data_IF_521903681063
#
_entry.id   IF_521903681063
#
_cell.length_a   1.000
_cell.length_b   1.000
_cell.length_c   1.000
_cell.angle_alpha   90.00
_cell.angle_beta   90.00
_cell.angle_gamma   90.00
#
_symmetry.space_group_name_H-M   'P 1'
#
loop_
_entity.id
_entity.type
_entity.pdbx_description
1 polymer ?
#
# COMPACT_ATOMS: atom_id res chain seq x y z
N UNK A 1 4.91 -6.64 47.09
CA UNK A 1 5.45 -7.14 45.90
C UNK A 1 4.11 -7.19 44.74
N UNK A 2 3.93 -6.28 43.95
CA UNK A 2 3.03 -5.97 43.04
C UNK A 2 3.74 -6.32 41.73
N UNK A 3 2.96 -7.99 40.94
CA UNK A 3 3.20 -8.05 39.80
C UNK A 3 3.00 -7.27 38.22
N UNK A 4 4.31 -7.60 37.75
CA UNK A 4 3.74 -6.16 36.73
C UNK A 4 3.63 -6.96 35.61
N UNK A 5 2.52 -7.03 34.79
CA UNK A 5 1.83 -8.07 33.61
C UNK A 5 2.66 -8.05 32.61
N UNK A 6 3.14 -9.36 32.37
CA UNK A 6 4.11 -9.69 30.89
C UNK A 6 3.87 -8.98 29.75
N UNK A 7 4.76 -8.70 29.24
CA UNK A 7 4.60 -8.63 27.47
C UNK A 7 4.33 -9.46 26.38
N UNK A 8 3.37 -9.34 25.80
CA UNK A 8 2.98 -9.97 24.51
C UNK A 8 4.23 -9.72 23.49
N UNK A 9 5.07 -10.14 23.13
CA UNK A 9 5.92 -10.56 22.37
C UNK A 9 5.42 -10.29 20.91
N UNK A 10 5.17 -9.11 20.19
CA UNK A 10 4.97 -9.11 18.91
C UNK A 10 5.94 -9.27 17.91
N UNK A 11 5.47 -10.16 17.03
CA UNK A 11 6.48 -11.03 15.86
C UNK A 11 6.55 -10.06 14.93
N UNK A 12 7.66 -9.19 14.23
CA UNK A 12 7.48 -8.49 13.46
C UNK A 12 7.52 -9.25 11.83
N UNK A 13 6.65 -8.85 11.51
CA UNK A 13 6.71 -8.90 9.94
C UNK A 13 6.59 -7.99 8.74
N UNK A 14 7.07 -8.15 7.83
CA UNK A 14 7.78 -7.39 6.90
C UNK A 14 6.64 -7.18 5.49
N UNK A 15 6.33 -5.95 4.83
CA UNK A 15 5.37 -5.67 3.92
C UNK A 15 6.10 -5.78 2.87
N UNK A 16 5.01 -6.24 1.68
CA UNK A 16 5.45 -6.94 0.46
C UNK A 16 5.98 -5.34 -0.47
N UNK A 17 7.16 -5.38 -0.97
CA UNK A 17 7.90 -4.80 -1.44
C UNK A 17 9.24 -4.08 -0.64
N UNK A 18 9.10 -4.90 0.42
CA UNK A 18 10.68 -4.54 1.28
C UNK A 18 11.20 -5.94 1.63
N UNK A 19 11.21 -7.09 0.99
CA UNK A 19 11.51 -8.42 0.89
C UNK A 19 13.23 -8.66 0.30
N UNK A 20 13.96 -7.79 0.64
CA UNK A 20 15.21 -7.09 0.30
C UNK A 20 16.09 -6.02 1.47
N UNK A 21 16.52 -6.89 2.46
CA UNK A 21 17.44 -6.14 3.81
C UNK A 21 17.04 -5.44 4.07
N UNK A 22 16.08 -5.62 5.15
CA UNK A 22 15.28 -4.57 6.23
C UNK A 22 16.62 -4.42 7.58
N UNK A 23 17.68 -3.96 6.80
CA UNK A 23 18.73 -3.35 7.91
C UNK A 23 18.83 -2.03 8.15
N UNK A 24 18.02 -1.21 7.74
CA UNK A 24 17.78 0.46 7.69
C UNK A 24 16.57 1.05 7.24
N UNK A 25 15.37 0.63 7.92
CA UNK A 25 14.55 1.70 8.41
C UNK A 25 14.99 2.66 9.53
N UNK A 26 14.78 4.22 8.63
CA UNK A 26 15.83 4.99 10.14
C UNK A 26 14.31 5.52 11.14
N UNK A 27 14.53 5.30 12.02
CA UNK A 27 13.22 5.97 13.24
C UNK A 27 13.84 7.66 13.33
N UNK A 28 13.49 8.58 12.49
CA UNK A 28 13.35 10.15 13.14
C UNK A 28 12.90 10.51 14.18
N UNK A 29 13.22 10.62 14.85
CA UNK A 29 12.78 11.25 16.50
C UNK A 29 13.46 12.66 17.12
N UNK A 30 13.14 13.33 17.61
CA UNK A 30 13.66 14.12 18.42
C UNK A 30 13.97 13.55 20.07
N UNK A 31 15.44 13.22 19.80
CA UNK A 31 15.42 12.06 20.96
C UNK A 31 15.93 13.41 22.28
N UNK A 32 15.76 14.61 22.61
CA UNK A 32 16.40 15.56 23.58
C UNK A 32 15.22 14.89 24.59
N UNK A 33 16.17 14.00 25.80
CA UNK A 33 15.43 14.23 26.58
C UNK A 33 14.05 13.17 26.97
N UNK A 34 13.64 12.37 25.76
CA UNK A 34 12.82 11.33 25.56
C UNK A 34 14.00 10.29 25.65
N UNK A 35 13.97 8.97 26.30
CA UNK A 35 14.27 7.49 25.58
C UNK A 35 13.34 7.34 24.83
N UNK A 36 13.73 7.20 23.11
CA UNK A 36 13.53 6.20 22.41
C UNK A 36 13.57 4.84 22.66
N UNK A 37 12.50 4.23 22.97
CA UNK A 37 12.30 2.93 22.53
C UNK A 37 13.33 2.03 21.82
N UNK A 38 14.39 1.20 22.45
CA UNK A 38 14.85 0.62 21.47
C UNK A 38 14.09 -0.41 20.65
N UNK A 39 14.22 0.33 19.13
CA UNK A 39 13.16 -0.69 19.04
C UNK A 39 14.27 -1.63 18.13
N UNK A 40 13.20 -2.78 17.86
CA UNK A 40 13.70 -4.16 17.57
C UNK A 40 15.02 -4.46 16.29
N UNK A 41 15.49 -4.89 16.36
CA UNK A 41 16.74 -5.72 15.30
C UNK A 41 16.00 -4.59 14.08
N UNK A 42 17.05 -3.78 13.10
CA UNK A 42 16.36 -3.37 11.92
C UNK A 42 15.77 -1.74 11.85
N UNK A 43 16.02 -1.43 12.98
CA UNK A 43 15.97 0.44 12.59
C UNK A 43 17.09 1.32 13.61
N UNK A 44 17.35 1.56 13.05
CA UNK A 44 18.33 3.36 12.88
C UNK A 44 17.68 4.25 13.58
N UNK A 45 17.73 5.14 14.50
CA UNK A 45 17.56 5.99 15.46
C UNK A 45 18.05 7.18 14.95
N UNK A 46 17.59 7.87 14.21
CA UNK A 46 18.15 9.19 13.90
C UNK A 46 17.62 10.54 14.43
N UNK A 47 18.21 10.93 15.65
CA UNK A 47 17.93 12.24 16.14
C UNK A 47 18.14 13.49 15.56
N UNK A 48 16.77 14.11 15.47
CA UNK A 48 16.76 15.42 14.62
C UNK A 48 15.87 15.90 15.42
N UNK A 49 16.29 17.64 15.55
CA UNK A 49 15.06 18.70 15.93
C UNK A 49 13.84 19.30 15.02
N UNK A 50 14.66 19.14 13.86
CA UNK A 50 14.28 19.76 12.68
C UNK A 50 14.41 18.60 11.05
N UNK A 51 12.82 18.74 10.82
CA UNK A 51 12.62 17.49 9.90
C UNK A 51 11.78 18.34 8.80
N UNK A 52 12.14 18.47 7.50
CA UNK A 52 11.33 18.79 6.34
C UNK A 52 10.51 17.67 5.69
N UNK A 53 9.16 18.01 5.24
CA UNK A 53 8.15 16.60 4.59
C UNK A 53 8.95 17.33 3.23
N UNK A 54 9.71 16.54 2.51
CA UNK A 54 10.88 17.35 0.94
C UNK A 54 10.40 17.21 -0.31
N UNK A 55 9.59 17.90 -0.98
CA UNK A 55 9.69 17.52 -2.45
C UNK A 55 10.75 17.86 -3.21
N UNK A 56 11.02 17.07 -4.42
CA UNK A 56 12.01 16.99 -4.96
C UNK A 56 11.08 16.29 -6.64
N UNK A 57 11.65 17.52 -7.72
CA UNK A 57 11.47 17.25 -9.28
C UNK A 57 12.71 16.75 -9.93
N UNK A 58 12.63 15.83 -10.98
CA UNK A 58 13.77 15.61 -11.56
C UNK A 58 13.07 15.65 -12.92
N UNK A 59 13.58 16.61 -13.86
CA UNK A 59 13.24 17.10 -15.02
C UNK A 59 13.61 15.99 -16.13
N UNK A 60 14.57 15.12 -15.88
CA UNK A 60 15.32 14.51 -16.92
C UNK A 60 14.06 12.79 -16.88
N UNK A 61 13.64 12.94 -16.43
CA UNK A 61 11.92 11.57 -16.29
C UNK A 61 10.76 12.61 -15.93
N UNK A 62 11.05 13.49 -15.67
CA UNK A 62 9.39 14.05 -15.28
C UNK A 62 9.01 13.45 -14.13
N UNK A 63 9.81 13.26 -13.40
CA UNK A 63 9.16 12.57 -11.72
C UNK A 63 9.34 13.41 -11.06
N UNK A 64 8.31 13.52 -9.91
CA UNK A 64 8.08 14.37 -8.56
C UNK A 64 8.85 13.29 -7.44
N UNK A 65 9.34 13.33 -6.27
CA UNK A 65 9.81 12.28 -5.09
C UNK A 65 9.23 12.98 -3.84
N UNK A 66 8.83 12.59 -3.11
CA UNK A 66 8.46 13.06 -1.91
C UNK A 66 9.16 12.20 -1.12
N UNK A 67 9.77 12.78 0.42
CA UNK A 67 10.25 11.61 1.57
C UNK A 67 10.07 12.47 2.66
N UNK A 68 11.64 12.62 3.81
CA UNK A 68 11.70 13.57 4.82
C UNK A 68 13.01 13.78 4.29
N UNK A 69 13.68 15.20 5.19
CA UNK A 69 14.49 15.48 5.03
C UNK A 69 15.33 16.40 6.46
N UNK A 70 16.65 15.59 6.92
CA UNK A 70 16.77 16.11 8.04
C UNK A 70 17.17 17.64 7.56
N UNK A 71 17.17 18.28 8.72
CA UNK A 71 17.48 19.90 7.82
C UNK A 71 19.05 20.32 8.32
N UNK A 72 19.41 19.27 9.89
CA UNK A 72 20.54 19.09 10.29
C UNK A 72 21.50 19.34 9.81
N UNK A 73 21.89 18.20 8.55
CA UNK A 73 22.90 17.63 8.21
C UNK A 73 22.71 17.33 6.47
N UNK A 74 21.33 17.87 6.20
CA UNK A 74 20.97 17.59 4.70
C UNK A 74 20.42 16.52 4.46
N UNK A 75 20.71 15.31 5.20
CA UNK A 75 20.39 13.51 4.93
C UNK A 75 19.05 13.51 4.30
N UNK A 76 18.58 12.81 3.45
CA UNK A 76 17.67 12.88 2.58
C UNK A 76 16.58 11.25 2.66
N UNK A 77 15.63 11.28 3.42
CA UNK A 77 14.95 9.63 3.00
C UNK A 77 14.03 9.65 2.43
N UNK A 78 13.84 8.56 1.43
CA UNK A 78 12.86 7.99 0.71
C UNK A 78 11.28 8.03 1.89
N UNK A 79 9.99 8.34 1.38
CA UNK A 79 9.43 7.56 1.73
C UNK A 79 9.06 6.51 2.95
N UNK A 80 9.40 5.60 2.55
CA UNK A 80 9.56 4.42 2.78
C UNK A 80 10.51 3.80 3.45
N UNK A 81 11.91 4.97 3.31
CA UNK A 81 12.73 4.11 4.02
C UNK A 81 13.26 4.82 5.90
N UNK A 82 11.77 5.54 6.15
CA UNK A 82 11.76 6.80 7.15
C UNK A 82 10.51 6.52 7.99
N UNK A 83 10.18 6.82 8.88
CA UNK A 83 9.13 7.04 9.87
C UNK A 83 9.53 8.36 11.00
N UNK A 84 8.39 9.36 10.31
CA UNK A 84 8.80 10.29 11.59
C UNK A 84 7.78 9.83 13.03
N UNK A 85 8.53 10.51 14.09
CA UNK A 85 8.04 9.73 15.24
C UNK A 85 7.88 10.91 15.91
N UNK A 86 5.99 10.85 16.37
CA UNK A 86 5.70 11.82 17.62
C UNK A 86 5.54 11.28 18.68
N UNK A 87 6.41 11.52 19.55
CA UNK A 87 6.54 11.03 21.06
C UNK A 87 5.04 11.31 21.87
N UNK A 88 4.79 10.67 23.05
CA UNK A 88 4.40 11.37 23.97
C UNK A 88 3.93 12.15 24.57
N UNK A 89 5.49 13.40 24.47
CA UNK A 89 5.05 14.72 25.30
C UNK A 89 4.67 15.87 23.77
N UNK A 90 4.23 14.89 22.83
CA UNK A 90 3.38 15.97 21.60
C UNK A 90 2.03 15.95 22.04
N UNK A 91 1.84 15.22 23.09
CA UNK A 91 0.13 15.29 23.06
C UNK A 91 -0.17 16.82 23.65
N UNK A 92 -1.94 16.91 23.68
CA UNK A 92 -2.31 18.26 23.27
C UNK A 92 -3.72 18.47 24.17
N UNK A 93 -4.12 18.66 24.69
CA UNK A 93 -5.63 18.86 25.19
C UNK A 93 -6.28 19.78 24.25
N UNK A 94 -7.21 19.42 23.54
CA UNK A 94 -8.03 20.30 21.98
C UNK A 94 -8.59 20.92 22.91
N UNK A 95 -8.11 22.65 22.44
CA UNK A 95 -8.61 23.55 23.04
C UNK A 95 -10.08 23.74 23.08
N UNK A 96 -10.88 24.91 23.74
CA UNK A 96 -12.53 25.20 23.85
C UNK A 96 -12.96 25.61 22.32
N UNK A 97 -13.76 25.76 22.11
CA UNK A 97 -14.45 26.51 21.11
C UNK A 97 -14.89 25.42 19.64
N UNK A 98 -15.63 25.94 18.94
CA UNK A 98 -16.43 25.35 17.77
C UNK A 98 -15.16 25.02 16.55
N UNK A 99 -14.37 26.09 16.33
CA UNK A 99 -13.09 26.53 15.80
C UNK A 99 -12.15 25.12 15.92
N UNK A 100 -11.93 24.26 17.02
CA UNK A 100 -11.49 23.28 17.20
C UNK A 100 -11.65 22.19 17.10
N UNK A 101 -13.08 22.11 16.41
CA UNK A 101 -13.54 20.78 16.21
C UNK A 101 -13.43 19.58 15.25
N UNK A 102 -12.17 20.36 14.35
CA UNK A 102 -11.52 19.31 13.24
C UNK A 102 -10.52 18.40 14.23
N UNK A 103 -10.31 18.84 15.84
CA UNK A 103 -9.44 17.97 16.25
C UNK A 103 -10.17 16.96 16.93
N UNK A 104 -11.28 17.22 17.21
CA UNK A 104 -12.35 16.11 17.90
C UNK A 104 -12.90 17.11 18.92
N UNK A 105 -13.44 16.34 20.19
CA UNK A 105 -14.12 16.82 21.49
C UNK A 105 -13.42 17.85 22.40
N UNK A 106 -13.82 19.02 22.77
CA UNK A 106 -12.95 20.02 23.86
C UNK A 106 -12.22 19.24 24.91
N UNK A 107 -11.48 19.33 25.36
CA UNK A 107 -10.64 18.56 26.26
C UNK A 107 -10.03 17.20 26.03
N UNK A 108 -10.56 16.86 24.70
CA UNK A 108 -9.51 15.36 24.65
C UNK A 108 -8.49 15.88 23.88
N UNK A 109 -7.52 14.81 23.54
CA UNK A 109 -6.19 14.52 23.27
C UNK A 109 -5.82 14.44 21.83
N UNK A 110 -5.03 15.43 21.16
CA UNK A 110 -4.45 15.24 19.97
C UNK A 110 -3.15 15.54 19.65
N UNK A 111 -2.07 15.29 19.06
CA UNK A 111 -0.72 15.06 18.51
C UNK A 111 -0.44 16.21 17.90
N UNK A 112 0.11 16.92 18.22
CA UNK A 112 1.21 18.31 17.60
C UNK A 112 2.37 18.05 17.34
N UNK A 113 2.58 18.68 16.36
CA UNK A 113 4.23 19.27 15.85
C UNK A 113 4.15 20.72 15.44
N UNK A 114 4.57 21.16 17.06
CA UNK A 114 4.45 23.19 16.67
C UNK A 114 4.96 23.79 15.32
N UNK A 115 3.86 24.78 14.66
CA UNK A 115 5.00 25.38 13.50
C UNK A 115 5.94 26.60 14.00
N UNK A 116 6.55 26.82 15.33
CA UNK A 116 7.47 27.16 15.79
C UNK A 116 8.62 26.63 16.42
N UNK A 117 9.88 26.84 16.15
CA UNK A 117 11.44 25.96 16.74
C UNK A 117 11.04 26.27 18.48
N UNK A 118 10.77 27.43 19.20
CA UNK A 118 10.03 27.32 20.57
C UNK A 118 9.39 26.64 20.84
N UNK A 119 8.21 26.08 20.03
CA UNK A 119 7.43 25.41 20.41
C UNK A 119 7.98 23.89 20.52
N UNK A 120 8.45 23.28 19.79
CA UNK A 120 8.88 21.93 19.53
C UNK A 120 10.07 21.99 20.58
N UNK A 121 10.96 22.81 20.88
CA UNK A 121 11.81 22.76 21.89
C UNK A 121 11.01 22.71 23.35
N UNK A 122 10.47 23.12 23.53
CA UNK A 122 9.58 22.93 25.27
C UNK A 122 8.53 21.61 25.22
N UNK A 123 8.33 21.31 23.78
CA UNK A 123 7.42 20.03 23.95
C UNK A 123 8.63 18.87 23.68
N UNK A 124 9.99 19.02 23.43
CA UNK A 124 11.27 18.33 23.08
C UNK A 124 10.45 17.38 21.78
N UNK A 125 9.66 17.69 21.06
CA UNK A 125 9.24 17.43 19.79
C UNK A 125 9.82 17.86 18.26
N UNK A 126 10.05 17.08 17.53
CA UNK A 126 10.08 17.26 15.94
C UNK A 126 9.89 18.48 15.68
N UNK A 127 10.50 19.68 14.82
CA UNK A 127 9.94 20.88 14.41
C UNK A 127 9.99 20.37 13.02
N UNK A 128 8.52 19.63 12.66
CA UNK A 128 8.30 19.37 10.82
C UNK A 128 7.94 20.32 10.54
N UNK A 129 8.24 20.34 9.33
CA UNK A 129 7.93 21.27 7.96
C UNK A 129 7.38 20.73 6.79
N UNK A 130 7.17 21.32 5.84
CA UNK A 130 7.12 21.16 4.49
C UNK A 130 8.61 22.07 3.26
N UNK A 131 9.03 21.35 2.67
CA UNK A 131 10.03 21.69 1.42
C UNK A 131 10.04 21.52 0.36
N UNK A 132 10.35 22.48 -0.76
CA UNK A 132 10.57 22.30 -1.93
C UNK A 132 12.34 22.49 -2.47
N UNK A 133 13.25 21.88 -1.27
CA UNK A 133 14.34 22.20 -1.79
C UNK A 133 15.26 21.55 -3.24
N UNK A 134 14.58 20.51 -3.15
CA UNK A 134 14.58 19.79 -4.92
C UNK A 134 13.68 20.31 -5.71
N UNK A 135 13.02 21.11 -6.00
CA UNK A 135 12.36 21.69 -6.76
C UNK A 135 13.03 22.50 -7.21
N UNK A 136 13.50 23.05 -8.29
CA UNK A 136 14.13 23.77 -9.31
C UNK A 136 13.66 25.44 -9.46
N UNK A 137 14.04 26.43 -9.38
CA UNK A 137 13.19 27.64 -9.69
C UNK A 137 13.13 27.99 -10.84
N UNK A 138 11.85 28.32 -11.10
CA UNK A 138 11.10 29.01 -12.31
C UNK A 138 11.11 27.84 -12.95
N UNK A 139 11.15 26.23 -12.48
CA UNK A 139 10.85 25.79 -13.90
C UNK A 139 9.25 25.36 -13.69
N UNK A 140 8.28 25.39 -12.64
CA UNK A 140 7.22 25.49 -12.54
C UNK A 140 6.49 27.08 -12.38
N UNK A 141 5.17 27.35 -12.97
CA UNK A 141 4.06 28.60 -12.71
C UNK A 141 4.00 28.21 -11.79
N UNK A 142 3.88 29.79 -11.20
CA UNK A 142 3.30 30.46 -9.92
C UNK A 142 4.10 31.94 -9.23
N UNK A 143 3.94 31.98 -7.97
CA UNK A 143 4.79 33.07 -7.32
C UNK A 143 5.95 32.58 -6.65
N UNK A 144 6.79 33.40 -6.29
CA UNK A 144 7.88 33.12 -5.49
C UNK A 144 8.66 32.25 -5.96
N UNK A 145 9.16 32.29 -7.09
CA UNK A 145 9.68 31.40 -8.07
C UNK A 145 9.27 30.50 -8.61
N UNK A 146 8.08 29.83 -9.02
CA UNK A 146 7.36 28.96 -8.88
C UNK A 146 6.68 27.99 -7.64
N UNK A 147 5.88 27.28 -7.78
CA UNK A 147 5.13 26.52 -7.22
C UNK A 147 4.63 25.22 -6.90
N UNK A 148 4.79 23.99 -6.32
CA UNK A 148 4.21 22.96 -6.77
C UNK A 148 2.66 22.21 -5.44
N UNK A 149 2.12 22.20 -5.73
CA UNK A 149 0.78 21.37 -4.87
C UNK A 149 0.93 20.41 -4.38
N UNK A 150 0.89 20.40 -2.68
CA UNK A 150 1.22 18.78 -2.29
C UNK A 150 -0.38 18.90 -1.69
N UNK A 151 -0.91 17.65 -2.17
CA UNK A 151 -2.40 16.86 -1.65
C UNK A 151 -2.11 15.90 -0.98
N UNK A 152 -3.12 15.72 0.27
CA UNK A 152 -2.95 14.46 0.81
C UNK A 152 -4.17 13.43 -0.36
N UNK A 153 -3.80 12.27 -0.82
CA UNK A 153 -4.07 11.31 -1.89
C UNK A 153 -5.46 10.35 -0.83
N UNK A 154 -4.56 9.88 0.01
CA UNK A 154 -5.41 8.68 1.38
C UNK A 154 -4.81 8.97 2.32
N UNK A 155 -4.94 8.30 3.69
CA UNK A 155 -4.78 8.47 4.71
C UNK A 155 -4.81 6.67 5.33
N UNK A 156 -4.36 6.52 6.02
CA UNK A 156 -4.64 4.99 7.07
C UNK A 156 -3.70 4.98 8.17
N UNK A 157 -4.55 4.32 9.19
CA UNK A 157 -3.82 4.26 10.54
C UNK A 157 -3.85 2.43 10.61
N UNK A 158 -2.77 1.90 10.35
CA UNK A 158 -2.04 0.62 10.01
C UNK A 158 -2.79 0.10 11.10
N UNK A 159 -2.65 0.49 12.79
CA UNK A 159 -2.40 0.25 14.21
C UNK A 159 -4.24 0.13 14.66
N UNK A 160 -4.84 1.01 13.95
CA UNK A 160 -6.16 1.16 14.39
C UNK A 160 -6.83 1.81 13.27
N UNK A 161 -7.10 0.46 12.22
CA UNK A 161 -7.87 0.89 11.00
C UNK A 161 -9.20 1.89 10.86
N UNK A 162 -9.26 2.90 10.05
CA UNK A 162 -10.43 4.09 10.18
C UNK A 162 -10.36 5.14 11.01
N UNK A 163 -9.05 4.91 12.30
CA UNK A 163 -9.15 6.00 13.63
C UNK A 163 -8.00 6.66 13.09
N UNK A 164 -8.61 8.06 13.34
CA UNK A 164 -7.73 9.49 13.27
C UNK A 164 -7.55 10.28 11.88
N UNK A 165 -7.21 11.37 11.91
CA UNK A 165 -6.91 12.25 10.85
C UNK A 165 -5.60 12.95 11.01
N UNK A 166 -4.97 13.42 9.96
CA UNK A 166 -3.78 14.67 9.70
C UNK A 166 -4.62 15.81 9.02
N UNK A 167 -4.22 17.17 9.80
CA UNK A 167 -4.00 18.03 9.95
C UNK A 167 -2.83 18.77 9.56
N UNK A 168 -2.66 19.93 8.96
CA UNK A 168 -1.72 20.84 8.63
C UNK A 168 -2.80 22.09 8.80
N UNK A 169 -2.02 23.09 9.93
CA UNK A 169 -2.73 24.33 9.88
C UNK A 169 -1.83 25.92 10.44
N UNK A 170 -2.39 26.97 10.31
CA UNK A 170 -1.78 27.89 10.96
C UNK A 170 -2.89 28.25 11.97
N UNK A 171 -2.44 29.43 12.65
CA UNK A 171 -3.03 29.74 14.14
C UNK A 171 -3.30 31.78 13.97
N UNK A 172 -4.32 32.28 13.60
CA UNK A 172 -4.27 34.06 13.98
C UNK A 172 -4.84 33.97 15.00
N UNK A 173 -3.34 34.36 16.00
CA UNK A 173 -4.23 34.54 17.74
C UNK A 173 -4.85 33.22 18.25
N UNK A 174 -6.31 33.51 18.30
CA UNK A 174 -6.69 31.58 18.73
C UNK A 174 -7.73 31.14 17.63
N UNK A 175 -7.44 31.86 16.56
CA UNK A 175 -8.17 30.66 15.23
C UNK A 175 -7.20 30.08 14.54
N UNK A 176 -7.56 28.95 14.26
CA UNK A 176 -7.06 28.11 13.41
C UNK A 176 -7.47 28.19 11.99
N UNK A 177 -6.66 27.56 11.20
CA UNK A 177 -7.07 27.77 9.72
C UNK A 177 -6.48 26.71 9.21
N UNK A 178 -7.28 25.65 8.42
CA UNK A 178 -6.66 24.70 7.93
C UNK A 178 -5.79 24.50 6.57
N UNK A 179 -4.76 24.01 6.51
CA UNK A 179 -3.79 24.37 5.37
C UNK A 179 -4.39 23.34 3.97
N UNK A 180 -3.86 22.01 5.17
CA UNK A 180 -4.22 20.25 4.01
C UNK A 180 -4.49 19.74 5.45
N UNK A 181 -5.55 18.59 4.69
CA UNK A 181 -5.84 17.85 5.50
C UNK A 181 -6.06 16.49 5.05
N UNK A 182 -6.34 15.48 5.21
CA UNK A 182 -6.73 13.93 5.40
C UNK A 182 -8.19 13.80 5.55
N UNK A 183 -8.86 14.72 6.26
CA UNK A 183 -10.31 14.80 6.54
C UNK A 183 -11.53 15.14 5.10
N UNK A 184 -12.43 14.91 5.17
CA UNK A 184 -13.46 15.21 4.11
C UNK A 184 -13.56 16.67 4.99
N UNK A 185 -14.35 17.42 3.60
CA UNK A 185 -14.81 18.80 4.28
C UNK A 185 -13.67 19.97 4.24
N UNK A 186 -12.51 19.37 4.59
CA UNK A 186 -11.00 20.36 4.57
C UNK A 186 -10.52 20.66 3.37
N UNK A 187 -9.64 21.70 3.54
CA UNK A 187 -8.68 21.73 2.43
C UNK A 187 -7.33 20.16 2.33
N UNK A 188 -7.57 19.94 1.35
CA UNK A 188 -6.42 18.89 0.92
C UNK A 188 -5.40 19.14 0.11
N UNK A 189 -5.09 20.49 -0.23
CA UNK A 189 -3.84 20.78 -1.12
C UNK A 189 -3.04 21.98 -0.52
N UNK A 190 -1.85 21.87 -0.32
CA UNK A 190 -0.75 22.51 0.16
C UNK A 190 0.19 23.23 -0.60
N UNK A 191 0.10 24.09 -1.45
CA UNK A 191 1.15 25.16 -1.78
C UNK A 191 2.41 25.20 -0.80
N UNK A 192 3.61 24.75 -2.30
CA UNK A 192 5.45 25.26 -1.48
C UNK A 192 5.84 25.58 -2.69
N UNK A 193 6.34 26.31 -2.23
CA UNK A 193 7.15 26.97 -3.39
C UNK A 193 8.74 26.55 -3.27
N UNK A 194 8.68 26.51 -4.52
CA UNK A 194 10.20 25.98 -5.41
C UNK A 194 11.68 26.62 -4.12
N UNK A 195 12.26 25.67 -4.06
CA UNK A 195 13.55 25.98 -3.21
C UNK A 195 13.22 26.29 -1.70
N UNK A 196 11.83 27.11 -1.22
CA UNK A 196 11.30 27.21 -0.05
C UNK A 196 11.00 26.16 0.36
N UNK A 197 10.69 26.68 2.09
CA UNK A 197 10.25 25.75 3.05
C UNK A 197 9.02 26.44 3.94
N UNK A 198 8.45 25.79 4.61
CA UNK A 198 7.56 26.21 5.89
C UNK A 198 7.36 26.04 6.89
N UNK A 199 6.82 26.03 7.90
CA UNK A 199 6.60 25.37 9.03
C UNK A 199 4.74 25.56 9.46
N UNK A 200 3.96 24.72 9.56
CA UNK A 200 2.51 24.73 9.64
C UNK A 200 2.19 24.00 11.67
N UNK A 201 1.42 24.11 11.98
CA UNK A 201 1.02 23.08 12.96
C UNK A 201 0.42 22.05 12.39
N UNK A 202 1.07 20.81 12.77
CA UNK A 202 0.89 19.39 12.59
C UNK A 202 0.14 19.16 13.15
N UNK A 203 -1.10 17.87 13.24
CA UNK A 203 -1.64 17.57 14.11
C UNK A 203 -2.20 15.94 13.55
N UNK A 204 -2.13 15.22 14.54
CA UNK A 204 -2.97 13.95 14.31
C UNK A 204 -3.91 13.96 15.45
N UNK A 205 -5.61 13.30 15.08
CA UNK A 205 -6.17 13.02 15.80
C UNK A 205 -6.33 11.45 16.36
N UNK A 206 -5.59 10.74 16.47
CA UNK A 206 -5.36 9.55 17.20
C UNK A 206 -3.94 9.13 17.37
N UNK A 207 -3.64 8.41 17.99
CA UNK A 207 -2.29 7.84 18.02
C UNK A 207 -2.36 6.43 17.18
N UNK A 208 -0.97 5.94 16.52
CA UNK A 208 -0.99 4.64 15.62
C UNK A 208 0.36 4.75 15.10
N UNK A 209 -0.02 4.23 13.69
CA UNK A 209 0.91 4.42 12.97
C UNK A 209 0.13 4.22 11.45
N UNK A 210 0.88 5.28 11.31
CA UNK A 210 0.43 6.15 10.18
C UNK A 210 0.61 6.00 8.65
N UNK A 211 -0.29 5.58 7.86
CA UNK A 211 0.89 5.72 6.05
C UNK A 211 -0.43 6.61 5.59
N UNK A 212 0.28 7.82 4.96
CA UNK A 212 -0.22 9.02 4.20
C UNK A 212 0.11 8.80 3.22
N UNK A 213 -0.39 8.54 1.85
CA UNK A 213 -0.01 9.45 0.16
C UNK A 213 -0.22 10.65 -0.15
N UNK A 214 0.63 10.89 -0.18
CA UNK A 214 0.82 12.25 -1.03
C UNK A 214 0.93 12.22 -2.45
N UNK A 215 0.36 13.20 -3.13
CA UNK A 215 0.83 13.57 -4.43
C UNK A 215 0.93 15.06 -4.99
N UNK A 216 2.34 14.96 -5.40
CA UNK A 216 2.84 16.42 -5.94
C UNK A 216 2.34 16.72 -7.41
N UNK A 217 1.60 17.88 -7.49
CA UNK A 217 1.14 18.71 -8.62
C UNK A 217 1.94 19.81 -8.90
N UNK A 218 2.42 20.13 -10.33
CA UNK A 218 2.88 21.52 -11.02
C UNK A 218 2.88 21.56 -12.50
N UNK A 219 2.59 23.23 -12.99
CA UNK A 219 2.36 23.20 -14.06
C UNK A 219 3.96 23.91 -14.83
N UNK A 220 4.73 23.55 -15.62
CA UNK A 220 5.78 23.47 -16.02
C UNK A 220 5.52 24.74 -16.96
N UNK A 221 6.22 25.79 -16.01
CA UNK A 221 6.57 27.36 -16.73
C UNK A 221 6.77 27.25 -18.60
N UNK A 222 7.73 26.55 -18.91
CA UNK A 222 7.80 26.86 -20.21
C UNK A 222 7.14 25.98 -21.27
N UNK A 223 6.37 25.09 -21.05
CA UNK A 223 5.36 24.37 -21.83
C UNK A 223 3.57 24.57 -21.44
N UNK A 224 3.60 24.89 -20.06
CA UNK A 224 2.22 25.25 -19.57
C UNK A 224 1.79 23.60 -18.85
N UNK A 225 2.63 22.75 -19.53
CA UNK A 225 2.31 21.09 -19.29
C UNK A 225 1.67 20.69 -17.60
N UNK A 226 1.28 19.93 -17.19
CA UNK A 226 0.75 19.51 -15.80
C UNK A 226 1.26 18.16 -15.83
N UNK A 227 2.11 18.21 -14.74
CA UNK A 227 2.80 17.24 -14.04
C UNK A 227 2.13 16.91 -12.49
N UNK A 228 2.25 15.91 -12.26
CA UNK A 228 1.51 15.34 -10.96
C UNK A 228 2.68 13.36 -10.92
N UNK A 229 2.37 13.90 -9.39
CA UNK A 229 3.13 12.14 -8.91
C UNK A 229 1.99 11.37 -9.11
N UNK A 230 2.70 9.84 -8.98
CA UNK A 230 1.99 8.95 -8.41
C UNK A 230 1.68 9.14 -7.04
N UNK A 231 0.77 8.16 -6.15
CA UNK A 231 0.56 8.66 -4.62
C UNK A 231 1.80 7.92 -4.01
N UNK A 232 2.48 8.67 -3.11
CA UNK A 232 3.59 8.62 -2.67
C UNK A 232 3.47 8.60 -0.95
N UNK A 233 3.59 6.86 -0.52
CA UNK A 233 3.47 6.90 1.14
C UNK A 233 4.46 7.87 1.92
N UNK A 234 4.46 8.11 2.83
CA UNK A 234 5.07 8.63 3.87
C UNK A 234 4.75 7.82 5.45
N UNK A 235 5.17 7.64 6.38
CA UNK A 235 5.10 6.93 7.09
C UNK A 235 4.80 7.65 8.68
N UNK A 236 4.38 7.88 9.83
CA UNK A 236 4.16 8.86 10.62
C UNK A 236 3.56 7.43 12.33
N UNK A 237 4.39 7.66 12.89
CA UNK A 237 4.74 7.01 13.85
C UNK A 237 4.09 7.54 15.53
N UNK A 238 2.78 7.99 15.47
CA UNK A 238 2.17 8.64 16.67
C UNK A 238 2.36 8.01 17.87
N UNK A 239 2.96 7.63 18.62
CA UNK A 239 3.67 7.18 20.11
C UNK A 239 3.79 5.65 19.58
N UNK A 240 3.58 5.13 18.48
CA UNK A 240 4.30 3.96 18.01
C UNK A 240 5.27 3.96 16.71
N UNK A 241 6.04 3.16 16.83
CA UNK A 241 7.39 3.25 16.12
C UNK A 241 7.32 1.65 15.26
N UNK A 242 6.61 0.89 15.35
CA UNK A 242 6.65 -0.09 14.52
C UNK A 242 5.47 -0.25 13.72
N UNK A 243 5.97 -0.49 12.11
CA UNK A 243 4.58 -0.24 11.52
C UNK A 243 4.31 -1.97 11.37
N UNK A 244 2.83 -1.87 11.69
CA UNK A 244 2.23 -3.35 12.70
C UNK A 244 2.75 -4.25 10.84
N UNK A 245 2.98 -5.15 11.86
CA UNK A 245 3.37 -6.37 10.61
C UNK A 245 1.67 -6.38 10.17
N UNK A 246 1.69 -6.26 8.97
CA UNK A 246 0.52 -6.38 8.08
C UNK A 246 0.79 -8.22 8.05
N UNK A 247 -0.18 -9.30 8.23
CA UNK A 247 0.08 -11.02 8.07
C UNK A 247 0.32 -10.79 6.75
N UNK A 248 1.20 -11.24 6.09
CA UNK A 248 1.74 -11.58 4.44
C UNK A 248 0.74 -12.07 4.13
N UNK A 249 0.74 -11.12 2.87
CA UNK A 249 -0.93 -11.05 1.78
C UNK A 249 -0.63 -12.71 1.90
N UNK A 250 -1.95 -13.23 1.72
CA UNK A 250 -2.12 -15.05 1.39
C UNK A 250 -2.88 -14.80 0.41
N UNK A 251 -3.03 -16.35 -0.45
CA UNK A 251 -3.78 -16.39 -1.31
C UNK A 251 -4.04 -15.29 -2.73
N UNK A 252 -5.20 -14.38 -3.21
CA UNK A 252 -5.01 -14.01 -4.21
C UNK A 252 -4.77 -12.33 -4.20
N UNK A 253 -4.60 -11.70 -2.52
CA UNK A 253 -3.73 -10.48 -2.24
C UNK A 253 -2.13 -10.32 -2.61
N UNK A 254 -1.60 -12.12 -2.07
CA UNK A 254 -0.20 -11.70 -2.33
C UNK A 254 -0.20 -12.05 -4.14
N UNK A 255 -0.68 -12.59 -4.68
CA UNK A 255 -0.86 -12.99 -5.91
C UNK A 255 -0.89 -11.37 -7.15
N UNK A 256 -1.86 -10.88 -6.36
CA UNK A 256 -1.95 -9.07 -6.75
C UNK A 256 -0.51 -8.60 -6.85
N UNK A 257 0.10 -8.96 -5.59
CA UNK A 257 1.25 -7.66 -5.51
C UNK A 257 2.39 -8.53 -5.95
N UNK A 258 2.37 -9.89 -6.50
CA UNK A 258 3.63 -10.53 -7.11
C UNK A 258 2.97 -10.27 -8.65
N UNK A 259 2.20 -9.87 -9.16
CA UNK A 259 1.55 -9.49 -10.53
C UNK A 259 1.88 -8.14 -11.03
N UNK A 260 0.77 -7.27 -10.64
CA UNK A 260 0.64 -5.64 -10.18
C UNK A 260 1.83 -5.24 -9.87
N UNK A 261 2.29 -4.14 -10.09
CA UNK A 261 2.51 -2.57 -9.82
C UNK A 261 1.86 -2.27 -8.68
N UNK A 262 2.00 -1.07 -7.51
CA UNK A 262 1.60 -0.34 -6.09
C UNK A 262 0.11 -0.32 -6.58
N UNK A 263 -0.03 0.72 -8.05
CA UNK A 263 -0.86 1.54 -8.66
C UNK A 263 -2.00 0.14 -9.31
N UNK A 264 -1.65 -0.28 -9.87
CA UNK A 264 -2.08 -1.61 -10.32
C UNK A 264 -3.11 -2.23 -9.39
N UNK A 265 -2.41 -3.02 -8.29
CA UNK A 265 -3.15 -3.74 -7.23
C UNK A 265 -3.87 -3.03 -6.24
N UNK A 266 -3.95 -1.65 -6.82
CA UNK A 266 -5.47 -0.90 -5.61
C UNK A 266 -6.30 -0.88 -6.64
N UNK A 267 -6.16 -1.14 -8.05
CA UNK A 267 -7.28 -0.60 -9.24
C UNK A 267 -8.14 -1.85 -9.03
N UNK A 268 -9.64 -1.98 -8.52
CA UNK A 268 -10.14 -3.04 -8.97
C UNK A 268 -10.92 -3.28 -10.59
N UNK A 269 -10.50 -2.03 -11.42
CA UNK A 269 -10.99 -2.76 -12.87
C UNK A 269 -9.49 -2.95 -13.80
N UNK A 270 -8.25 -3.18 -13.17
CA UNK A 270 -6.67 -4.13 -13.66
C UNK A 270 -6.59 -5.35 -12.79
N UNK A 271 -7.22 -4.71 -11.28
CA UNK A 271 -6.80 -6.32 -10.44
C UNK A 271 -7.81 -6.76 -9.80
N UNK A 272 -9.14 -6.46 -10.51
CA UNK A 272 -10.26 -6.72 -9.64
C UNK A 272 -10.42 -8.70 -9.91
N UNK A 273 -10.79 -9.52 -9.63
CA UNK A 273 -11.57 -11.24 -10.08
C UNK A 273 -11.60 -10.86 -11.55
N UNK A 274 -12.61 -10.19 -11.85
CA UNK A 274 -13.39 -10.01 -13.09
C UNK A 274 -12.59 -9.26 -14.26
N UNK A 275 -11.48 -8.65 -14.13
CA UNK A 275 -10.53 -7.98 -14.91
C UNK A 275 -9.67 -8.72 -15.76
N UNK A 276 -9.77 -8.29 -17.05
CA UNK A 276 -8.80 -8.94 -17.66
C UNK A 276 -7.95 -7.72 -18.04
N UNK A 277 -6.73 -7.51 -17.96
CA UNK A 277 -5.96 -6.04 -18.27
C UNK A 277 -5.16 -6.46 -19.21
N UNK A 278 -4.93 -7.72 -19.88
CA UNK A 278 -4.15 -7.87 -21.18
C UNK A 278 -4.93 -8.26 -22.46
N UNK A 279 -6.86 -8.15 -22.09
CA UNK A 279 -7.19 -8.72 -22.97
C UNK A 279 -7.00 -9.96 -23.97
N UNK A 280 -6.61 -11.52 -23.27
CA UNK A 280 -6.50 -12.64 -23.83
C UNK A 280 -8.18 -13.35 -23.62
N UNK A 281 -8.62 -12.85 -22.51
CA UNK A 281 -9.72 -13.68 -22.80
C UNK A 281 -10.13 -14.36 -21.10
N UNK A 282 -8.71 -14.19 -20.49
CA UNK A 282 -8.83 -14.77 -19.19
C UNK A 282 -8.89 -13.76 -18.09
N UNK A 283 -9.81 -13.69 -17.35
CA UNK A 283 -10.41 -12.59 -16.18
C UNK A 283 -8.92 -13.57 -15.16
N UNK A 284 -8.71 -12.36 -14.14
CA UNK A 284 -7.66 -12.56 -13.21
C UNK A 284 -7.81 -13.86 -12.46
N UNK A 285 -9.02 -14.22 -11.77
CA UNK A 285 -9.56 -15.20 -11.31
C UNK A 285 -9.25 -16.49 -11.87
N UNK A 286 -9.04 -16.65 -13.30
CA UNK A 286 -8.99 -17.84 -14.14
C UNK A 286 -6.90 -17.70 -14.15
N UNK A 287 -6.73 -17.09 -14.23
CA UNK A 287 -5.01 -16.50 -14.20
C UNK A 287 -4.90 -17.27 -12.78
N UNK A 288 -5.49 -16.66 -11.87
CA UNK A 288 -5.12 -16.75 -10.32
C UNK A 288 -4.75 -18.25 -10.16
N UNK A 289 -6.06 -18.86 -10.95
CA UNK A 289 -6.44 -20.34 -10.33
C UNK A 289 -5.52 -21.15 -11.59
N UNK A 290 -5.07 -20.76 -12.25
CA UNK A 290 -4.27 -21.90 -13.54
C UNK A 290 -2.85 -21.68 -13.72
N UNK A 291 -2.29 -20.70 -13.03
CA UNK A 291 -0.68 -20.04 -12.92
C UNK A 291 -0.34 -19.05 -14.52
N UNK A 292 -1.73 -18.34 -14.50
CA UNK A 292 -1.37 -17.11 -15.56
C UNK A 292 -1.00 -15.84 -15.57
N UNK A 293 -0.73 -15.26 -16.54
CA UNK A 293 -0.03 -13.91 -16.06
C UNK A 293 -0.73 -12.84 -16.82
N UNK A 294 -1.57 -12.09 -15.30
CA UNK A 294 -2.48 -10.99 -16.41
C UNK A 294 -2.18 -9.85 -16.74
N UNK A 295 -0.51 -9.90 -16.82
CA UNK A 295 -0.10 -8.60 -17.54
C UNK A 295 0.49 -9.19 -18.87
N UNK A 296 0.22 -10.16 -19.45
CA UNK A 296 0.72 -10.94 -20.84
C UNK A 296 -0.11 -11.59 -21.64
N UNK A 297 -0.85 -11.17 -22.17
CA UNK A 297 -1.35 -12.28 -23.39
C UNK A 297 -1.03 -13.31 -23.69
N UNK A 298 -1.39 -14.55 -23.49
CA UNK A 298 -0.90 -15.93 -23.38
C UNK A 298 -1.92 -17.42 -23.12
N UNK A 299 -1.53 -18.21 -23.62
CA UNK A 299 -2.14 -19.26 -23.74
C UNK A 299 -1.73 -20.73 -22.52
N UNK A 300 -0.40 -20.35 -21.72
CA UNK A 300 0.09 -21.50 -20.67
C UNK A 300 -0.70 -21.86 -20.29
N UNK A 301 -1.11 -20.87 -19.63
CA UNK A 301 -2.28 -21.35 -18.36
C UNK A 301 -3.71 -21.92 -18.75
N UNK A 302 -4.08 -21.82 -20.30
CA UNK A 302 -5.15 -22.66 -20.92
C UNK A 302 -5.11 -23.99 -20.58
N UNK A 303 -6.52 -24.79 -19.98
CA UNK A 303 -6.46 -26.38 -20.26
C UNK A 303 -6.37 -26.73 -21.64
N UNK A 304 -5.75 -28.18 -21.81
CA UNK A 304 -5.39 -28.92 -22.66
C UNK A 304 -5.71 -29.74 -23.43
N UNK A 305 -6.53 -29.88 -24.23
CA UNK A 305 -7.00 -31.25 -24.22
C UNK A 305 -5.98 -32.24 -24.75
N UNK A 306 -6.06 -33.93 -24.34
CA UNK A 306 -5.54 -34.73 -24.71
C UNK A 306 -6.34 -35.79 -24.50
N UNK A 307 -5.80 -37.43 -24.92
CA UNK A 307 -5.71 -38.43 -24.66
C UNK A 307 -5.02 -39.16 -23.93
N UNK A 308 -6.34 -40.50 -22.64
CA UNK A 308 -4.76 -40.94 -21.81
C UNK A 308 -5.80 -42.42 -22.26
N UNK A 309 -4.51 -43.18 -22.00
CA UNK A 309 -5.17 -44.84 -22.25
C UNK A 309 -5.24 -45.10 -21.23
N UNK A 310 -6.08 -46.00 -20.46
CA UNK A 310 -6.19 -46.34 -18.89
C UNK A 310 -7.00 -47.75 -19.44
N UNK A 311 -6.62 -48.94 -18.50
CA UNK A 311 -7.36 -49.95 -18.89
C UNK A 311 -7.14 -50.57 -20.70
N UNK A 312 -6.47 -50.25 -21.57
CA UNK A 312 -6.54 -50.77 -22.87
C UNK A 312 -7.31 -49.57 -23.65
N UNK A 313 -8.34 -48.71 -23.16
CA UNK A 313 -9.10 -47.73 -23.59
C UNK A 313 -8.55 -46.49 -24.03
N UNK A 314 -9.39 -45.25 -24.40
CA UNK A 314 -8.74 -44.17 -24.53
C UNK A 314 -10.03 -43.39 -24.05
N UNK A 315 -9.34 -42.62 -23.47
CA UNK A 315 -10.69 -41.58 -22.84
C UNK A 315 -10.12 -39.86 -23.15
N UNK A 316 -10.95 -39.05 -23.51
CA UNK A 316 -10.79 -37.56 -23.89
C UNK A 316 -10.24 -36.82 -22.52
N UNK A 317 -9.19 -36.45 -22.58
CA UNK A 317 -8.75 -35.61 -21.06
C UNK A 317 -8.48 -34.65 -21.15
N UNK A 318 -8.47 -33.93 -19.99
CA UNK A 318 -8.08 -32.20 -20.21
C UNK A 318 -7.08 -32.24 -19.08
N UNK A 319 -5.76 -31.68 -19.37
CA UNK A 319 -4.51 -31.23 -18.77
C UNK A 319 -4.35 -29.64 -18.36
N UNK A 320 -4.49 -29.20 -16.79
CA UNK A 320 -4.43 -28.11 -16.49
C UNK A 320 -3.38 -27.95 -15.40
N UNK A 321 -2.73 -26.53 -15.01
CA UNK A 321 -1.92 -26.50 -13.23
C UNK A 321 -3.57 -25.47 -12.97
N UNK A 322 -3.41 -25.97 -11.26
CA UNK A 322 -4.32 -25.23 -10.46
C UNK A 322 -3.48 -25.05 -9.31
N UNK A 323 -4.15 -23.77 -8.20
CA UNK A 323 -3.83 -23.73 -7.54
C UNK A 323 -4.14 -24.14 -6.40
N UNK A 324 -2.77 -24.28 -5.43
CA UNK A 324 -2.91 -25.29 -3.74
C UNK A 324 -2.89 -24.23 -2.73
N UNK A 325 -3.72 -24.59 -1.85
CA UNK A 325 -3.50 -24.18 -0.49
C UNK A 325 -4.56 -22.95 -0.49
N UNK A 326 -5.63 -22.57 -1.46
CA UNK A 326 -6.51 -21.27 -1.38
C UNK A 326 -8.08 -22.37 -1.37
N UNK A 327 -8.79 -22.59 0.15
CA UNK A 327 -9.98 -22.86 0.23
C UNK A 327 -11.25 -22.25 -0.13
N UNK A 328 -11.03 -21.41 -0.76
CA UNK A 328 -11.88 -20.21 -1.22
C UNK A 328 -12.03 -20.77 -2.86
N UNK A 329 -11.07 -21.16 -3.48
CA UNK A 329 -10.66 -21.46 -5.27
C UNK A 329 -11.10 -22.98 -5.10
N UNK A 330 -11.88 -23.07 -6.21
CA UNK A 330 -12.13 -24.17 -6.29
C UNK A 330 -12.27 -24.60 -8.31
N UNK A 331 -11.16 -25.42 -8.70
CA UNK A 331 -11.04 -25.29 -10.05
C UNK A 331 -11.93 -26.94 -9.90
N UNK A 332 -12.77 -26.99 -10.86
CA UNK A 332 -13.81 -28.21 -11.13
C UNK A 332 -13.36 -28.41 -12.18
N UNK A 333 -13.62 -29.89 -12.84
CA UNK A 333 -13.97 -30.59 -14.46
C UNK A 333 -15.13 -30.95 -14.12
N UNK A 334 -16.18 -30.56 -14.95
CA UNK A 334 -17.55 -30.69 -15.74
C UNK A 334 -17.44 -31.19 -17.22
N UNK A 335 -18.21 -32.21 -17.37
CA UNK A 335 -18.35 -33.24 -18.54
C UNK A 335 -19.73 -33.15 -18.86
N UNK A 336 -19.32 -32.97 -20.27
CA UNK A 336 -21.08 -33.56 -20.82
C UNK A 336 -21.26 -33.85 -22.66
N UNK A 337 -21.93 -34.69 -22.66
CA UNK A 337 -21.83 -35.38 -24.15
C UNK A 337 -22.88 -34.21 -25.20
N UNK A 338 -23.58 -33.23 -24.65
CA UNK A 338 -24.58 -32.37 -25.19
C UNK A 338 -24.23 -30.99 -24.88
N UNK A 339 -24.02 -30.19 -25.27
CA UNK A 339 -23.56 -28.77 -25.12
C UNK A 339 -24.71 -27.66 -24.78
N UNK A 340 -26.27 -28.29 -25.29
CA UNK A 340 -27.20 -28.01 -24.79
C UNK A 340 -28.13 -28.72 -23.54
N UNK A 341 -27.16 -29.39 -22.54
CA UNK A 341 -27.33 -30.04 -21.84
C UNK A 341 -26.57 -29.48 -20.30
N UNK A 342 -26.98 -29.99 -19.31
CA UNK A 342 -26.79 -29.45 -17.93
C UNK A 342 -24.81 -30.17 -18.03
N UNK A 343 -24.00 -29.57 -18.20
CA UNK A 343 -22.67 -29.89 -17.15
C UNK A 343 -22.94 -30.70 -15.61
N UNK A 344 -22.07 -31.87 -15.93
CA UNK A 344 -21.41 -33.24 -15.00
C UNK A 344 -20.88 -32.86 -14.34
N UNK A 345 -19.99 -33.05 -12.72
CA UNK A 345 -19.04 -33.24 -12.25
C UNK A 345 -18.28 -34.55 -12.51
N UNK A 346 -18.66 -35.37 -13.11
CA UNK A 346 -18.42 -36.82 -13.20
C UNK A 346 -17.07 -37.17 -13.68
N UNK A 347 -16.34 -36.24 -14.26
CA UNK A 347 -14.89 -36.24 -15.06
C UNK A 347 -14.06 -37.01 -13.71
N UNK A 348 -12.93 -38.28 -14.04
CA UNK A 348 -12.15 -38.51 -13.22
C UNK A 348 -10.49 -37.86 -12.99
N UNK A 349 -10.31 -37.99 -11.92
CA UNK A 349 -8.72 -37.74 -12.14
C UNK A 349 -7.81 -39.17 -12.35
N UNK A 350 -6.72 -38.68 -13.19
CA UNK A 350 -5.79 -39.84 -13.65
C UNK A 350 -4.48 -39.40 -13.00
N UNK A 351 -3.98 -40.40 -12.37
CA UNK A 351 -2.83 -40.05 -10.94
C UNK A 351 -2.91 -39.05 -10.46
N UNK A 352 -1.70 -38.95 -9.58
CA UNK A 352 -1.32 -38.19 -8.63
C UNK A 352 -1.26 -36.55 -9.28
N UNK A 353 -1.74 -35.70 -8.46
CA UNK A 353 -1.33 -34.46 -9.06
C UNK A 353 0.67 -34.13 -9.61
N UNK A 354 0.85 -33.46 -9.89
CA UNK A 354 3.25 -33.68 -10.58
C UNK A 354 2.61 -31.61 -9.80
N UNK A 355 3.59 -31.68 -8.72
CA UNK A 355 4.10 -30.30 -8.46
C UNK A 355 4.58 -29.57 -9.55
N UNK A 356 4.05 -28.29 -9.50
CA UNK A 356 4.88 -27.42 -10.78
C UNK A 356 5.58 -26.34 -9.69
N UNK A 357 5.16 -25.85 -8.64
CA UNK A 357 6.20 -25.17 -7.50
C UNK A 357 5.42 -24.65 -6.33
N UNK A 358 5.38 -24.05 -5.01
CA UNK A 358 4.77 -23.80 -4.48
C UNK A 358 3.55 -23.73 -4.02
N UNK A 359 3.04 -22.97 -5.05
CA UNK A 359 1.59 -22.52 -5.33
C UNK A 359 0.57 -23.61 -6.38
N UNK A 360 1.54 -24.20 -7.31
CA UNK A 360 0.73 -24.72 -8.42
C UNK A 360 1.15 -26.13 -8.38
N UNK A 361 -0.11 -27.37 -8.80
CA UNK A 361 0.37 -28.50 -9.31
C UNK A 361 -0.53 -28.56 -10.65
N UNK A 362 0.15 -29.79 -11.64
CA UNK A 362 -0.43 -29.99 -12.95
C UNK A 362 -1.14 -30.80 -12.70
N UNK A 363 -2.80 -31.29 -12.97
CA UNK A 363 -3.46 -32.30 -12.89
C UNK A 363 -4.14 -32.86 -14.46
N UNK A 364 -4.56 -34.16 -14.15
CA UNK A 364 -5.02 -34.30 -15.84
C UNK A 364 -6.64 -35.04 -15.22
N UNK A 365 -7.54 -35.07 -15.95
CA UNK A 365 -9.03 -35.40 -15.86
C UNK A 365 -9.31 -35.70 -17.04
N UNK A 366 -10.05 -37.15 -16.85
CA UNK A 366 -10.27 -37.68 -17.94
C UNK A 366 -11.85 -38.29 -18.15
N UNK A 367 -12.85 -37.74 -18.95
CA UNK A 367 -14.31 -38.18 -19.28
C UNK A 367 -14.71 -39.56 -18.79
N UNK A 368 -15.69 -39.81 -17.64
CA UNK A 368 -15.87 -40.64 -17.24
C UNK A 368 -16.51 -42.32 -18.58
N UNK A 369 -16.59 -41.84 -19.43
CA UNK A 369 -16.49 -43.06 -20.80
C UNK A 369 -15.82 -43.18 -21.80
N UNK A 370 -15.43 -43.99 -21.88
CA UNK A 370 -14.36 -44.18 -23.04
C UNK A 370 -14.63 -43.55 -24.41
N UNK A 371 -13.81 -43.38 -25.11
CA UNK A 371 -13.99 -42.40 -26.88
C UNK A 371 -14.86 -44.03 -27.07
N UNK A 372 -14.86 -44.59 -27.36
CA UNK A 372 -15.65 -46.02 -27.73
C UNK A 372 -16.91 -45.78 -27.42
N UNK A 373 -17.36 -45.59 -26.03
CA UNK A 373 -18.19 -45.98 -25.24
C UNK A 373 -19.26 -44.96 -25.40
N UNK A 374 -18.41 -43.33 -25.82
CA UNK A 374 -18.99 -42.10 -26.16
C UNK A 374 -18.35 -41.32 -27.44
N UNK A 375 -19.12 -41.41 -28.57
CA UNK A 375 -18.30 -40.41 -29.31
C UNK A 375 -18.14 -39.21 -29.76
N UNK A 376 -18.89 -38.96 -28.46
CA UNK A 376 -18.77 -36.56 -28.21
C UNK A 376 -19.52 -36.75 -26.84
N UNK A 377 -17.95 -36.11 -26.36
CA UNK A 377 -17.86 -36.02 -24.78
C UNK A 377 -17.18 -34.71 -25.50
N UNK A 378 -17.10 -33.90 -24.10
CA UNK A 378 -16.82 -32.41 -24.01
C UNK A 378 -16.12 -32.40 -22.46
N UNK A 379 -15.69 -31.24 -21.91
CA UNK A 379 -14.21 -31.19 -21.01
C UNK A 379 -14.58 -29.58 -20.39
N UNK A 380 -14.60 -29.30 -19.40
CA UNK A 380 -14.27 -27.79 -19.10
C UNK A 380 -14.15 -27.39 -18.03
N UNK A 381 -13.00 -26.67 -17.49
CA UNK A 381 -12.49 -26.24 -16.38
C UNK A 381 -13.28 -24.69 -15.77
N UNK A 382 -14.26 -25.32 -14.53
CA UNK A 382 -14.81 -23.92 -14.15
C UNK A 382 -14.16 -23.67 -12.81
N UNK A 383 -13.99 -22.64 -13.03
CA UNK A 383 -13.18 -21.78 -11.79
C UNK A 383 -14.24 -21.00 -10.70
N UNK A 384 -14.79 -21.42 -9.46
CA UNK A 384 -15.17 -20.51 -8.56
C UNK A 384 -14.47 -20.19 -7.34
N UNK A 385 -15.16 -19.39 -6.87
CA UNK A 385 -14.36 -18.45 -5.73
C UNK A 385 -15.58 -18.43 -4.99
N UNK A 386 -15.84 -18.68 -3.47
CA UNK A 386 -16.65 -18.72 -2.90
C UNK A 386 -16.29 -17.27 -1.64
#
# INVERSE_FOLDING_TARGET
>A
MRKIPGWLAGTVILLPGWAGAQTNTVLIANTSGTPVPLVGAGYRVESSPHVEINLSYQPANRTFSIGFRNDANGVQYAGTDAIVHAVTNQRTTIPSGSQWAFLGTSGGTFWSFPATLSGASGKKALYLGFSGYGVTANLFTGTGGGEVHLRVHAIENLTQPGAGHFYAYETSGSTPLTQLSSASGYNNSYRIFSGGHAHLNLAFTASGMFRIWFVARGTLAGSGEIVESHPLPLYFGVEEWQIPVQAPATGYEAWKLAKFSSSQATNSAVSGWEADPDGDGAKNLVEYAMNGNPMAPGNSHRPQMQTTLEGGQEFLSIRFQRRKGDSTLHATVENTSDLSAPWSTGAVQVGAPTPVDADYEQVVYRAPLSKTDAKKQYLRVRVVKN
#
